data_IF_211725155089
#
_entry.id   IF_211725155089
#
_cell.length_a   1.000
_cell.length_b   1.000
_cell.length_c   1.000
_cell.angle_alpha   90.00
_cell.angle_beta   90.00
_cell.angle_gamma   90.00
#
_symmetry.space_group_name_H-M   'P 1'
#
loop_
_entity.id
_entity.type
_entity.pdbx_description
1 polymer ?
#
# COMPACT_ATOMS: atom_id res chain seq x y z
N UNK A 1 16.04 49.03 5.87
CA UNK A 1 16.01 48.23 4.70
C UNK A 1 16.42 46.86 4.89
N UNK A 2 15.18 46.13 5.50
CA UNK A 2 15.41 44.55 5.96
C UNK A 2 14.13 44.08 4.03
N UNK A 3 15.19 43.03 3.50
CA UNK A 3 14.74 42.79 2.46
C UNK A 3 13.94 41.52 2.82
N UNK A 4 12.08 41.72 1.78
CA UNK A 4 11.51 40.67 2.93
C UNK A 4 11.51 39.35 1.65
N UNK A 5 11.73 37.90 1.93
CA UNK A 5 11.50 37.07 0.98
C UNK A 5 10.34 36.89 0.52
N UNK A 6 10.21 37.23 -0.85
CA UNK A 6 9.17 37.27 -1.84
C UNK A 6 8.74 35.71 -1.41
N UNK A 7 6.94 35.72 -1.46
CA UNK A 7 6.30 34.43 -1.18
C UNK A 7 6.61 33.65 -2.32
N UNK A 8 7.09 32.28 -2.25
CA UNK A 8 7.00 31.27 -2.86
C UNK A 8 5.70 31.23 -3.82
N UNK A 9 5.83 30.72 -4.99
CA UNK A 9 4.88 30.71 -5.39
C UNK A 9 4.23 29.67 -5.66
N UNK A 10 2.65 29.65 -5.41
CA UNK A 10 1.74 28.44 -5.19
C UNK A 10 2.31 27.00 -5.75
N UNK A 11 2.36 25.96 -5.69
CA UNK A 11 3.11 25.45 -6.91
C UNK A 11 1.60 24.68 -7.79
N UNK A 12 2.19 25.36 -9.16
CA UNK A 12 0.50 25.02 -10.33
C UNK A 12 0.18 23.75 -10.15
N UNK A 13 -1.52 23.50 -9.79
CA UNK A 13 -1.88 22.53 -9.60
C UNK A 13 -1.95 21.97 -11.23
N UNK A 14 -0.71 20.57 -11.29
CA UNK A 14 -1.07 19.95 -12.84
C UNK A 14 -2.83 19.25 -12.90
N UNK A 15 -3.34 19.77 -14.54
CA UNK A 15 -3.97 19.36 -14.83
C UNK A 15 -3.83 17.61 -14.63
N UNK A 16 -5.07 16.67 -13.86
CA UNK A 16 -4.97 15.45 -14.08
C UNK A 16 -4.73 15.02 -15.86
N UNK A 17 -3.68 13.89 -15.92
CA UNK A 17 -3.40 13.28 -16.96
C UNK A 17 -4.50 12.20 -17.80
N UNK A 18 -5.41 12.21 -18.14
CA UNK A 18 -6.40 11.24 -18.39
C UNK A 18 -6.00 10.47 -19.76
N UNK A 19 -6.26 9.19 -19.19
CA UNK A 19 -5.77 8.13 -19.96
C UNK A 19 -6.77 6.90 -20.39
N UNK A 20 -6.97 6.49 -21.57
CA UNK A 20 -7.98 6.02 -22.10
C UNK A 20 -8.38 4.67 -21.11
N UNK A 21 -9.68 4.44 -21.28
CA UNK A 21 -10.35 3.19 -21.02
C UNK A 21 -9.35 1.90 -20.86
N UNK A 22 -9.25 1.29 -19.74
CA UNK A 22 -8.46 0.03 -19.98
C UNK A 22 -9.08 -0.90 -20.58
N UNK A 23 -9.35 -1.72 -21.40
CA UNK A 23 -10.39 -2.47 -21.69
C UNK A 23 -9.41 -3.90 -22.84
N UNK A 24 -8.00 -3.52 -22.51
CA UNK A 24 -7.34 -5.23 -23.20
C UNK A 24 -6.95 -5.56 -21.48
N UNK A 25 -6.44 -6.81 -21.67
CA UNK A 25 -5.64 -8.10 -20.15
C UNK A 25 -5.36 -6.68 -19.66
N UNK A 26 -5.64 -6.98 -18.15
CA UNK A 26 -4.70 -5.89 -17.36
C UNK A 26 -3.25 -5.99 -17.66
N UNK A 27 -2.44 -5.32 -17.62
CA UNK A 27 -0.79 -5.41 -17.60
C UNK A 27 -0.51 -5.27 -15.84
N UNK A 28 0.82 -5.64 -15.71
CA UNK A 28 1.30 -5.40 -14.46
C UNK A 28 2.07 -4.03 -14.27
N UNK A 29 2.40 -3.26 -13.39
CA UNK A 29 2.81 -1.90 -13.38
C UNK A 29 4.36 -2.13 -14.08
N UNK A 30 4.74 -3.13 -14.32
CA UNK A 30 6.05 -2.92 -14.79
C UNK A 30 5.85 -2.86 -16.72
N UNK A 31 4.70 -3.21 -16.97
CA UNK A 31 4.23 -3.36 -18.07
C UNK A 31 3.36 -2.76 -18.74
N UNK A 32 3.10 -1.60 -17.61
CA UNK A 32 1.56 -0.68 -17.91
C UNK A 32 2.18 0.28 -18.20
N UNK A 33 2.29 1.29 -19.53
CA UNK A 33 3.27 2.84 -19.21
C UNK A 33 2.13 3.81 -18.34
N UNK A 34 1.22 3.57 -17.94
CA UNK A 34 0.46 4.07 -17.12
C UNK A 34 1.01 4.62 -15.30
N UNK A 35 1.95 3.35 -15.13
CA UNK A 35 2.52 3.68 -14.00
C UNK A 35 4.59 3.73 -14.37
N UNK A 36 4.37 4.13 -15.75
CA UNK A 36 5.80 4.64 -16.31
C UNK A 36 6.20 6.05 -15.35
N UNK A 37 7.37 6.70 -15.86
CA UNK A 37 7.76 7.77 -15.40
C UNK A 37 6.66 9.16 -15.21
N UNK A 38 6.19 9.73 -13.83
CA UNK A 38 5.44 10.70 -13.96
C UNK A 38 5.98 11.84 -14.60
N UNK A 39 4.97 12.77 -14.97
CA UNK A 39 5.71 13.87 -15.59
C UNK A 39 6.41 15.39 -14.87
N UNK A 40 7.24 15.97 -15.98
CA UNK A 40 8.16 16.55 -14.96
C UNK A 40 7.50 17.61 -13.94
N UNK A 41 8.28 17.77 -12.55
CA UNK A 41 7.62 18.26 -12.20
C UNK A 41 6.98 17.55 -11.19
N UNK A 42 6.52 16.42 -11.55
CA UNK A 42 5.18 16.08 -10.25
C UNK A 42 5.88 15.90 -8.74
N UNK A 43 7.46 15.45 -8.51
CA UNK A 43 8.44 15.75 -7.28
C UNK A 43 7.95 16.72 -6.32
N UNK A 44 7.64 18.41 -7.15
CA UNK A 44 7.26 19.26 -6.69
C UNK A 44 5.96 19.69 -6.04
N UNK A 45 4.87 18.16 -6.72
CA UNK A 45 3.39 18.85 -6.26
C UNK A 45 3.22 18.29 -4.89
N UNK A 46 2.12 19.11 -3.97
CA UNK A 46 1.74 18.12 -2.71
C UNK A 46 1.14 17.02 -2.96
N UNK A 47 1.71 16.28 -1.41
CA UNK A 47 1.20 14.80 -1.51
C UNK A 47 -0.48 14.72 -1.56
N UNK A 48 -0.99 13.75 -2.68
CA UNK A 48 -2.01 13.53 -2.98
C UNK A 48 -2.43 14.18 -4.14
N UNK A 49 -1.76 14.16 -4.95
CA UNK A 49 -1.93 15.62 -6.01
C UNK A 49 -2.19 14.36 -7.37
N UNK A 50 -3.43 14.18 -7.61
CA UNK A 50 -3.80 13.67 -8.48
C UNK A 50 -2.56 13.79 -10.15
N UNK A 51 -2.19 12.73 -10.58
CA UNK A 51 -0.77 12.61 -11.70
C UNK A 51 -1.62 12.34 -13.21
N UNK A 52 -2.05 10.79 -12.93
CA UNK A 52 -2.88 10.37 -14.25
C UNK A 52 -4.25 9.93 -13.28
N UNK A 53 -5.27 9.76 -14.41
CA UNK A 53 -6.22 9.05 -14.39
C UNK A 53 -6.64 8.04 -15.22
N UNK A 54 -7.27 7.05 -15.18
CA UNK A 54 -8.04 6.08 -16.12
C UNK A 54 -9.16 5.16 -15.73
N UNK A 55 -9.68 5.39 -16.50
CA UNK A 55 -11.35 3.79 -16.08
C UNK A 55 -10.68 2.92 -16.35
N UNK A 56 -11.37 2.07 -15.35
CA UNK A 56 -11.03 0.56 -15.25
C UNK A 56 -12.29 -0.67 -14.90
N UNK A 57 -12.37 -1.90 -15.40
CA UNK A 57 -13.41 -2.41 -15.11
C UNK A 57 -12.92 -3.59 -14.12
N UNK A 58 -13.69 -3.33 -13.08
CA UNK A 58 -13.46 -4.62 -11.78
C UNK A 58 -14.04 -5.97 -11.85
N UNK A 59 -13.81 -6.71 -11.62
CA UNK A 59 -14.25 -8.30 -11.79
C UNK A 59 -14.26 -8.51 -10.24
N UNK A 60 -15.29 -8.98 -9.52
CA UNK A 60 -15.31 -9.92 -8.65
C UNK A 60 -14.51 -11.76 -8.62
N UNK A 61 -13.44 -11.73 -8.03
CA UNK A 61 -12.21 -12.64 -8.61
C UNK A 61 -11.82 -12.57 -10.01
N UNK A 62 -11.90 -11.60 -10.29
CA UNK A 62 -11.47 -11.07 -11.79
C UNK A 62 -12.21 -11.64 -12.99
N UNK A 63 -12.96 -11.89 -12.56
CA UNK A 63 -13.83 -13.03 -13.72
C UNK A 63 -15.61 -12.38 -13.58
N UNK A 64 -15.87 -11.82 -12.88
CA UNK A 64 -17.63 -11.87 -12.58
C UNK A 64 -17.84 -9.72 -12.42
N UNK A 65 -18.35 -9.83 -14.05
CA UNK A 65 -18.23 -8.38 -14.16
C UNK A 65 -19.40 -7.76 -13.08
N UNK A 66 -18.92 -6.38 -12.03
CA UNK A 66 -19.79 -5.31 -11.05
C UNK A 66 -20.22 -4.33 -11.82
N UNK A 67 -21.28 -4.34 -12.12
CA UNK A 67 -22.10 -2.73 -12.11
C UNK A 67 -21.85 -1.70 -11.72
N UNK A 68 -20.53 -0.99 -11.59
CA UNK A 68 -19.91 -0.20 -10.92
C UNK A 68 -19.11 1.32 -11.67
N UNK A 69 -18.58 2.35 -11.36
CA UNK A 69 -17.66 2.73 -11.87
C UNK A 69 -16.36 2.54 -11.35
N UNK A 70 -15.15 2.42 -12.20
CA UNK A 70 -13.99 2.29 -11.16
C UNK A 70 -12.66 2.85 -12.01
N UNK A 71 -11.90 3.35 -11.44
CA UNK A 71 -10.86 4.35 -11.43
C UNK A 71 -9.30 4.13 -11.06
N UNK A 72 -8.16 4.03 -11.84
CA UNK A 72 -7.16 4.31 -11.16
C UNK A 72 -6.71 5.94 -11.28
N UNK A 73 -6.12 6.26 -10.59
CA UNK A 73 -5.69 7.34 -9.81
C UNK A 73 -4.09 6.99 -9.78
N UNK A 74 -3.11 7.70 -10.41
CA UNK A 74 -1.56 7.59 -10.10
C UNK A 74 -1.61 9.13 -9.21
N UNK A 75 -0.53 8.88 -8.39
CA UNK A 75 -1.05 10.79 -7.71
C UNK A 75 0.63 10.46 -6.63
N UNK A 76 1.11 11.65 -6.14
CA UNK A 76 2.21 12.37 -5.39
C UNK A 76 2.15 11.36 -4.26
N UNK A 77 2.84 11.28 -3.41
CA UNK A 77 2.73 10.48 -1.88
C UNK A 77 4.43 10.69 -1.57
N UNK A 78 4.47 10.02 -0.66
CA UNK A 78 5.96 10.21 0.13
C UNK A 78 6.21 8.75 0.57
N UNK A 79 7.43 8.84 0.22
CA UNK A 79 8.31 7.47 1.00
C UNK A 79 8.53 7.36 1.95
N UNK A 80 9.26 6.23 2.54
CA UNK A 80 9.87 6.10 4.08
C UNK A 80 11.10 6.72 4.70
N UNK A 81 11.37 7.67 3.63
CA UNK A 81 12.50 8.32 3.69
C UNK A 81 11.77 9.92 3.66
N UNK A 82 11.10 10.19 3.25
CA UNK A 82 9.95 11.72 3.06
C UNK A 82 10.43 12.08 1.97
N UNK A 83 10.92 11.25 0.97
CA UNK A 83 11.02 12.01 -0.59
C UNK A 83 9.95 11.64 -1.58
N UNK A 84 9.53 12.59 -2.17
CA UNK A 84 8.42 12.18 -3.30
C UNK A 84 8.43 10.52 -4.07
N UNK A 85 7.48 10.21 -3.89
CA UNK A 85 7.06 8.85 -4.79
C UNK A 85 5.54 8.40 -5.12
N UNK A 86 5.63 7.96 -6.30
CA UNK A 86 4.37 7.86 -6.91
C UNK A 86 3.43 6.32 -6.60
N UNK A 87 2.55 6.47 -6.43
CA UNK A 87 1.17 5.08 -6.17
C UNK A 87 0.43 5.31 -6.76
N UNK A 88 -0.64 3.96 -6.73
CA UNK A 88 -1.65 3.96 -7.34
C UNK A 88 -3.01 3.80 -6.72
N UNK A 89 -4.12 4.97 -6.27
CA UNK A 89 -5.28 3.75 -6.01
C UNK A 89 -6.20 3.74 -6.74
N UNK A 90 -7.32 2.92 -6.38
CA UNK A 90 -8.20 2.47 -6.92
C UNK A 90 -9.49 2.98 -6.44
N UNK A 91 -10.30 3.81 -7.38
CA UNK A 91 -11.51 4.50 -6.74
C UNK A 91 -12.56 3.64 -7.16
N UNK A 92 -13.41 3.26 -6.10
CA UNK A 92 -14.57 2.28 -6.37
C UNK A 92 -15.90 3.06 -6.14
N UNK A 93 -16.84 3.42 -7.06
CA UNK A 93 -18.01 3.91 -7.03
C UNK A 93 -19.15 3.67 -7.41
N UNK A 94 -20.33 3.19 -6.53
CA UNK A 94 -21.64 2.46 -6.80
C UNK A 94 -22.29 3.63 -7.45
N UNK A 95 -23.50 2.86 -8.06
CA UNK A 95 -23.89 3.53 -9.18
C UNK A 95 -24.75 4.91 -8.84
N UNK A 96 -25.13 4.32 -7.21
CA UNK A 96 -26.01 5.02 -6.28
C UNK A 96 -25.24 6.48 -5.38
N UNK A 97 -24.23 6.48 -5.37
CA UNK A 97 -23.16 7.33 -5.09
C UNK A 97 -23.34 8.82 -5.49
N UNK A 98 -23.56 9.83 -4.23
CA UNK A 98 -23.48 11.03 -4.37
C UNK A 98 -22.91 11.77 -4.00
N UNK A 99 -22.55 13.11 -3.87
CA UNK A 99 -22.17 14.10 -2.84
C UNK A 99 -21.90 14.02 -1.55
N UNK A 100 -23.15 13.50 -0.79
CA UNK A 100 -23.02 13.19 0.34
C UNK A 100 -22.68 11.75 0.49
N UNK A 101 -22.24 10.68 -0.22
CA UNK A 101 -21.86 9.43 -0.06
C UNK A 101 -20.09 9.74 0.78
N UNK A 102 -20.33 8.98 1.62
CA UNK A 102 -18.90 8.76 3.08
C UNK A 102 -17.82 8.05 1.62
N UNK A 103 -16.52 8.80 2.17
CA UNK A 103 -15.38 7.63 1.50
C UNK A 103 -14.71 6.84 1.93
N UNK A 104 -14.48 5.58 2.09
CA UNK A 104 -14.05 4.82 2.64
C UNK A 104 -12.64 4.33 2.15
N UNK A 105 -11.40 4.36 2.66
CA UNK A 105 -10.12 4.16 2.40
C UNK A 105 -10.08 2.39 3.04
N UNK A 106 -10.12 1.91 1.94
CA UNK A 106 -10.04 0.16 2.30
C UNK A 106 -8.36 -0.44 2.03
N UNK A 107 -8.36 -1.15 2.94
CA UNK A 107 -6.39 -1.48 3.08
C UNK A 107 -6.77 -3.37 2.88
N UNK A 108 -5.98 -3.54 1.21
CA UNK A 108 -5.89 -4.95 1.10
C UNK A 108 -4.93 -5.46 1.82
N UNK A 109 -4.82 -6.60 2.52
CA UNK A 109 -3.36 -7.35 3.00
C UNK A 109 -2.76 -7.74 1.73
N UNK A 110 -1.67 -7.29 0.79
CA UNK A 110 -0.76 -7.17 0.11
C UNK A 110 -0.13 -8.16 0.23
N UNK A 111 0.46 -7.69 1.25
CA UNK A 111 1.69 -8.82 1.99
C UNK A 111 2.90 -9.39 1.12
N UNK A 112 3.13 -8.55 0.01
CA UNK A 112 3.99 -9.00 -1.27
C UNK A 112 4.70 -8.17 -2.27
N UNK A 113 5.99 -8.75 -1.88
CA UNK A 113 7.20 -7.46 -2.36
C UNK A 113 7.28 -7.34 -4.04
N UNK A 114 6.06 -8.00 -4.43
CA UNK A 114 6.05 -8.07 -6.11
C UNK A 114 5.10 -7.00 -6.74
N UNK A 115 5.07 -6.45 -7.42
CA UNK A 115 4.05 -4.99 -7.57
C UNK A 115 2.85 -5.75 -9.08
N UNK A 116 3.57 -6.68 -9.48
CA UNK A 116 2.25 -7.55 -10.05
C UNK A 116 1.01 -8.34 -9.32
N UNK A 117 1.23 -8.01 -8.00
CA UNK A 117 0.30 -8.82 -7.02
C UNK A 117 -0.66 -7.45 -6.05
N UNK A 118 -0.59 -6.21 -6.48
CA UNK A 118 -1.25 -4.97 -5.78
C UNK A 118 -2.61 -4.84 -6.15
N UNK A 119 -3.49 -4.39 -5.50
CA UNK A 119 -4.98 -4.19 -5.56
C UNK A 119 -5.56 -3.82 -7.10
N UNK A 120 -4.75 -2.62 -7.26
CA UNK A 120 -4.40 -2.19 -8.65
C UNK A 120 -4.57 -2.55 -10.05
N UNK A 121 -3.50 -3.79 -10.11
CA UNK A 121 -4.00 -5.00 -11.09
C UNK A 121 -5.13 -6.18 -10.95
N UNK A 122 -5.24 -6.63 -9.36
CA UNK A 122 -5.72 -7.77 -9.49
C UNK A 122 -7.19 -7.35 -8.87
N UNK A 123 -7.99 -6.34 -8.77
CA UNK A 123 -9.36 -6.39 -8.68
C UNK A 123 -9.24 -5.54 -10.27
N UNK A 124 -8.60 -5.48 -11.46
CA UNK A 124 -9.85 -5.89 -12.86
C UNK A 124 -9.76 -6.89 -13.06
N UNK A 125 -10.96 -6.90 -14.04
CA UNK A 125 -11.29 -7.97 -15.25
C UNK A 125 -10.78 -8.24 -15.64
N UNK A 126 -10.72 -9.98 -15.49
CA UNK A 126 -9.44 -10.29 -16.55
C UNK A 126 -8.15 -10.68 -15.86
N UNK A 127 -8.00 -10.06 -14.78
CA UNK A 127 -6.71 -10.59 -13.81
C UNK A 127 -7.31 -12.04 -13.21
N UNK A 128 -5.74 -13.17 -13.72
CA UNK A 128 -6.22 -14.40 -12.56
C UNK A 128 -5.27 -14.45 -11.42
N UNK A 129 -5.21 -14.96 -10.36
CA UNK A 129 -4.23 -15.12 -9.44
C UNK A 129 -5.02 -15.37 -8.15
N UNK A 130 -4.17 -16.37 -7.33
CA UNK A 130 -5.12 -16.22 -5.63
C UNK A 130 -4.13 -15.06 -5.01
N UNK A 131 -4.98 -14.20 -4.47
CA UNK A 131 -4.56 -12.81 -4.06
C UNK A 131 -5.85 -12.57 -3.06
N UNK A 132 -4.89 -12.07 -1.74
CA UNK A 132 -5.79 -11.42 -0.42
C UNK A 132 -7.08 -9.98 -1.22
N UNK A 133 -6.27 -9.39 -1.96
CA UNK A 133 -7.40 -8.40 -2.87
C UNK A 133 -8.66 -8.48 -3.24
N UNK A 134 -8.65 -9.88 -3.74
CA UNK A 134 -9.84 -10.50 -4.56
C UNK A 134 -10.67 -11.46 -3.23
N UNK A 135 -10.44 -11.91 -2.91
CA UNK A 135 -11.15 -12.56 -1.38
C UNK A 135 -11.76 -11.33 -0.99
N UNK A 136 -10.85 -10.08 -0.18
CA UNK A 136 -11.20 -9.13 0.55
C UNK A 136 -12.52 -7.91 -0.47
N UNK A 137 -12.17 -8.36 -1.50
CA UNK A 137 -13.25 -7.26 -2.56
C UNK A 137 -14.83 -7.52 -1.84
N UNK A 138 -15.18 -9.01 -1.40
CA UNK A 138 -16.56 -9.01 -1.17
C UNK A 138 -16.47 -8.44 -0.04
N UNK A 139 -15.77 -7.77 0.90
CA UNK A 139 -15.86 -6.59 2.16
C UNK A 139 -16.57 -5.03 1.32
N UNK A 140 -15.70 -5.08 0.36
CA UNK A 140 -15.62 -3.58 -0.33
C UNK A 140 -16.74 -3.69 -1.26
N UNK A 141 -17.53 -4.71 -1.77
CA UNK A 141 -18.92 -4.95 -1.83
C UNK A 141 -19.93 -4.37 -1.18
N UNK A 142 -19.63 -4.77 0.19
CA UNK A 142 -20.67 -4.73 1.19
C UNK A 142 -20.88 -3.03 1.40
N UNK A 143 -19.58 -2.11 1.76
CA UNK A 143 -19.46 -0.61 1.63
C UNK A 143 -20.06 -0.41 0.36
N UNK A 144 -19.99 -0.79 -0.55
CA UNK A 144 -20.58 -0.46 -2.26
C UNK A 144 -21.63 -0.40 -1.73
N UNK A 145 -22.28 -1.13 -1.48
CA UNK A 145 -23.93 -1.95 -1.15
C UNK A 145 -24.83 -0.54 -0.18
N UNK A 146 -23.92 0.07 0.89
CA UNK A 146 -24.36 1.09 1.40
C UNK A 146 -24.08 2.57 0.59
N UNK A 147 -23.31 2.67 -0.61
CA UNK A 147 -23.25 3.80 -1.19
C UNK A 147 -22.43 4.57 -1.15
N UNK A 148 -21.24 3.99 -0.14
CA UNK A 148 -19.99 4.81 -0.04
C UNK A 148 -19.55 4.32 -1.53
N UNK A 149 -18.11 5.57 -1.16
CA UNK A 149 -17.23 5.08 -2.21
C UNK A 149 -16.28 4.60 -1.32
N UNK A 150 -15.65 4.17 -1.98
CA UNK A 150 -14.39 3.17 -1.93
C UNK A 150 -12.89 3.42 -2.27
N UNK A 151 -11.78 3.64 -1.68
CA UNK A 151 -10.92 3.77 -2.68
C UNK A 151 -9.59 2.54 -1.98
N UNK A 152 -9.06 2.11 -2.88
CA UNK A 152 -8.04 0.96 -2.43
C UNK A 152 -6.76 1.41 -2.92
N UNK A 153 -5.51 2.06 -1.99
CA UNK A 153 -4.44 2.08 -2.58
C UNK A 153 -3.26 1.09 -2.29
N UNK A 154 -2.46 1.17 -3.15
CA UNK A 154 -1.41 0.44 -3.21
C UNK A 154 -0.21 0.73 -2.30
N UNK A 155 -0.39 0.28 -1.19
CA UNK A 155 0.01 1.11 0.18
C UNK A 155 1.27 0.62 0.36
N UNK A 156 1.66 -0.32 -0.57
CA UNK A 156 2.95 -0.68 0.00
C UNK A 156 4.26 -0.11 -1.18
N UNK A 157 3.57 0.38 -1.46
CA UNK A 157 4.05 1.70 -2.68
C UNK A 157 5.07 1.06 -4.11
N UNK A 158 5.28 1.80 -5.43
CA UNK A 158 5.85 0.77 -6.46
C UNK A 158 7.05 -0.18 -5.94
N UNK A 159 7.57 -0.10 -4.44
CA UNK A 159 8.79 -1.28 -4.48
C UNK A 159 8.50 -2.06 -3.28
N UNK A 160 6.99 -2.61 -3.12
CA UNK A 160 6.68 -3.41 -2.30
C UNK A 160 7.08 -3.53 -1.03
N UNK A 161 7.39 -2.57 -0.59
CA UNK A 161 8.20 -2.32 0.96
C UNK A 161 6.64 -2.85 2.34
N UNK A 162 6.28 -3.96 2.44
CA UNK A 162 5.54 -4.72 3.14
C UNK A 162 5.96 -4.43 4.89
N UNK A 163 5.63 -4.25 5.25
CA UNK A 163 5.83 -3.87 6.82
C UNK A 163 6.74 -2.61 7.07
N UNK A 164 7.04 -1.83 6.73
CA UNK A 164 8.10 -0.71 7.22
C UNK A 164 6.81 0.24 7.44
N UNK A 165 7.78 1.15 8.61
CA UNK A 165 6.66 1.89 9.38
C UNK A 165 6.45 3.26 8.75
N UNK A 166 5.07 3.92 8.85
CA UNK A 166 4.75 5.35 8.30
C UNK A 166 4.45 5.29 6.44
N UNK A 167 5.40 4.80 5.91
CA UNK A 167 4.67 4.97 4.58
C UNK A 167 3.27 4.16 3.93
N UNK A 168 3.19 3.41 4.47
CA UNK A 168 1.83 2.79 4.54
C UNK A 168 0.49 4.05 4.42
N UNK A 169 0.91 4.31 5.49
CA UNK A 169 0.04 5.64 6.24
C UNK A 169 -0.04 6.60 5.25
N UNK A 170 1.00 7.36 5.07
CA UNK A 170 1.60 8.58 3.42
C UNK A 170 0.30 7.85 2.56
N UNK A 171 0.90 6.46 1.89
CA UNK A 171 -0.14 6.35 0.97
C UNK A 171 -1.33 6.25 0.51
N UNK A 172 -1.93 5.52 1.99
CA UNK A 172 -3.86 5.55 2.19
C UNK A 172 -4.05 7.08 2.62
N UNK A 173 -3.48 7.91 3.24
CA UNK A 173 -4.16 9.02 3.41
C UNK A 173 -3.82 9.88 2.31
N UNK A 174 -2.62 10.11 1.52
CA UNK A 174 -2.81 10.79 0.10
C UNK A 174 -3.83 10.04 -0.52
N UNK A 175 -3.94 9.09 -1.30
CA UNK A 175 -4.92 7.99 -2.02
C UNK A 175 -6.05 8.69 -1.52
N UNK A 176 -6.39 8.99 -0.34
CA UNK A 176 -7.74 9.65 0.26
C UNK A 176 -7.97 11.30 -0.58
N UNK A 177 -6.28 12.15 -0.72
CA UNK A 177 -6.38 13.38 -0.95
C UNK A 177 -6.67 13.26 -2.85
N UNK A 178 -6.39 12.57 -3.01
CA UNK A 178 -6.12 12.11 -4.82
C UNK A 178 -7.56 11.68 -5.21
N UNK A 179 -8.07 10.82 -4.34
CA UNK A 179 -9.64 10.38 -4.82
C UNK A 179 -10.71 11.89 -4.46
N UNK A 180 -10.18 12.71 -4.15
CA UNK A 180 -11.39 14.03 -3.47
C UNK A 180 -10.48 15.15 -4.44
N UNK A 181 -9.85 15.06 -4.71
CA UNK A 181 -9.02 15.75 -5.94
C UNK A 181 -9.20 15.38 -7.25
N UNK A 182 -9.44 14.36 -7.87
CA UNK A 182 -10.04 13.56 -9.12
C UNK A 182 -11.43 13.59 -8.83
N UNK A 183 -12.51 14.06 -7.95
CA UNK A 183 -13.67 14.10 -7.93
C UNK A 183 -14.19 14.78 -8.74
N UNK A 184 -16.12 14.74 -8.81
CA UNK A 184 -16.34 15.97 -9.61
C UNK A 184 -16.25 15.86 -10.96
N UNK A 185 -16.11 14.66 -11.53
CA UNK A 185 -15.72 14.12 -13.02
C UNK A 185 -16.15 12.98 -13.39
N UNK A 186 -16.94 12.60 -14.48
CA UNK A 186 -16.86 11.17 -15.59
C UNK A 186 -17.14 10.13 -14.36
N UNK A 187 -17.84 10.14 -13.65
CA UNK A 187 -18.82 9.27 -12.22
C UNK A 187 -18.09 9.34 -11.37
N UNK A 188 -17.12 10.02 -10.58
CA UNK A 188 -16.84 10.18 -9.43
C UNK A 188 -17.54 11.33 -8.62
N UNK A 189 -18.11 11.04 -7.62
CA UNK A 189 -19.37 12.03 -7.06
C UNK A 189 -18.57 13.32 -6.71
N UNK A 190 -19.05 14.67 -6.65
CA UNK A 190 -18.17 15.68 -6.10
C UNK A 190 -17.70 15.40 -4.49
N UNK A 191 -16.72 14.83 -4.44
CA UNK A 191 -16.19 14.84 -2.84
C UNK A 191 -15.46 16.14 -2.34
N UNK A 192 -15.23 16.31 -1.11
CA UNK A 192 -14.77 17.63 -0.48
C UNK A 192 -13.55 17.33 0.83
N UNK A 193 -13.02 18.17 1.14
CA UNK A 193 -12.80 18.34 2.86
C UNK A 193 -13.51 18.01 3.90
N UNK A 194 -14.74 18.32 3.48
CA UNK A 194 -15.88 17.39 4.56
C UNK A 194 -16.79 16.76 4.54
N UNK A 195 -16.02 15.66 3.47
CA UNK A 195 -16.54 14.03 3.16
C UNK A 195 -16.86 13.57 4.31
N UNK A 196 -17.19 12.86 4.92
CA UNK A 196 -16.67 11.98 5.57
C UNK A 196 -15.89 10.73 5.99
N UNK A 197 -14.66 10.21 6.34
CA UNK A 197 -13.71 10.09 5.89
C UNK A 197 -13.46 8.60 6.98
N UNK A 198 -13.56 7.34 6.33
CA UNK A 198 -13.21 6.07 7.18
C UNK A 198 -11.88 5.70 6.88
N UNK A 199 -11.00 4.43 7.92
CA UNK A 199 -10.36 3.53 7.24
C UNK A 199 -10.64 2.55 7.38
N UNK A 200 -10.26 1.31 6.83
CA UNK A 200 -10.71 -0.26 7.19
C UNK A 200 -9.08 -0.89 6.75
N UNK A 201 -9.12 -1.59 7.53
CA UNK A 201 -7.93 -2.98 7.10
C UNK A 201 -8.19 -4.13 8.00
N UNK A 202 -7.38 -5.42 7.54
CA UNK A 202 -7.36 -6.61 8.00
C UNK A 202 -5.83 -6.90 8.45
N UNK A 203 -5.32 -8.09 9.02
CA UNK A 203 -3.96 -8.03 8.98
C UNK A 203 -2.63 -6.90 8.28
N UNK A 204 -2.16 -7.58 7.60
CA UNK A 204 -1.30 -6.25 7.05
C UNK A 204 -1.80 -4.91 6.31
N UNK A 205 -3.13 -5.39 5.87
CA UNK A 205 -4.16 -4.23 5.77
C UNK A 205 -4.33 -3.67 6.94
N UNK A 206 -4.59 -3.88 8.23
CA UNK A 206 -4.70 -3.15 9.15
C UNK A 206 -3.12 -3.01 9.78
N UNK A 207 -2.05 -3.23 9.55
CA UNK A 207 -1.11 -2.53 9.65
C UNK A 207 -0.87 -1.08 8.73
N UNK A 208 -1.69 -1.25 7.47
CA UNK A 208 -1.72 0.14 7.03
C UNK A 208 -2.39 0.95 7.03
N UNK A 209 -3.83 0.47 7.85
CA UNK A 209 -5.01 1.40 8.54
C UNK A 209 -4.48 1.59 9.71
N UNK A 210 -3.69 1.16 10.79
CA UNK A 210 -2.99 1.67 11.90
C UNK A 210 -2.01 2.77 11.67
N UNK A 211 -1.28 2.57 10.51
CA UNK A 211 -0.50 3.97 10.60
C UNK A 211 -1.40 5.04 9.77
N UNK A 212 -2.09 5.01 9.08
CA UNK A 212 -2.88 5.72 8.63
C UNK A 212 -3.72 6.43 9.75
N UNK A 213 -4.24 5.98 10.59
CA UNK A 213 -4.84 6.70 11.64
C UNK A 213 -3.96 7.43 12.51
N UNK A 214 -2.99 6.84 12.77
CA UNK A 214 -1.58 7.26 13.97
C UNK A 214 -1.16 8.76 12.68
N UNK A 215 -1.03 8.53 11.83
CA UNK A 215 -0.84 9.58 11.26
C UNK A 215 -1.45 11.01 10.72
N UNK A 216 -2.86 10.28 10.96
CA UNK A 216 -4.23 11.44 10.35
C UNK A 216 -3.52 12.82 10.45
N UNK A 217 -3.54 13.31 11.85
CA UNK A 217 -3.82 14.43 12.80
C UNK A 217 -2.80 14.97 12.36
N UNK A 218 -1.13 14.42 12.18
CA UNK A 218 -0.25 15.99 11.86
C UNK A 218 0.10 15.93 10.46
N UNK A 219 -0.12 14.21 9.52
CA UNK A 219 0.17 14.60 8.22
C UNK A 219 -0.90 14.81 7.17
N UNK A 220 -2.16 15.00 7.73
CA UNK A 220 -3.51 15.12 6.62
C UNK A 220 -4.53 15.66 7.62
N UNK A 221 -4.41 16.77 8.21
CA UNK A 221 -5.39 17.34 9.76
C UNK A 221 -6.71 17.85 8.86
N UNK A 222 -6.90 18.14 7.09
CA UNK A 222 -7.79 18.45 6.47
C UNK A 222 -8.91 17.52 6.14
N UNK A 223 -8.36 16.38 5.87
CA UNK A 223 -9.06 15.26 6.16
C UNK A 223 -10.39 15.20 7.48
N UNK A 224 -11.54 14.74 6.89
CA UNK A 224 -12.42 14.39 7.64
C UNK A 224 -12.92 13.33 8.38
N UNK A 225 -11.69 12.94 9.03
CA UNK A 225 -11.68 11.44 9.42
C UNK A 225 -12.87 11.17 10.34
N UNK A 226 -13.69 10.42 9.92
CA UNK A 226 -14.84 10.33 11.27
C UNK A 226 -14.50 8.29 12.12
N UNK A 227 -13.74 7.48 11.83
CA UNK A 227 -13.13 6.46 11.87
C UNK A 227 -12.56 5.79 11.24
N UNK A 228 -11.81 5.12 12.44
CA UNK A 228 -10.85 3.60 11.93
C UNK A 228 -11.15 2.71 12.13
N UNK A 229 -11.67 1.15 11.21
CA UNK A 229 -11.02 0.01 12.06
C UNK A 229 -10.60 -0.54 11.51
N UNK A 230 -9.75 -0.91 12.66
CA UNK A 230 -7.98 -1.40 12.36
C UNK A 230 -7.76 -3.01 13.14
N UNK A 231 -8.02 -4.14 12.13
CA UNK A 231 -8.17 -5.48 12.61
C UNK A 231 -6.96 -6.67 12.63
N UNK A 232 -6.44 -7.27 13.97
CA UNK A 232 -5.29 -7.82 14.01
C UNK A 232 -4.24 -7.08 12.84
N UNK A 233 -3.20 -5.90 13.34
CA UNK A 233 -2.40 -5.06 12.36
C UNK A 233 -1.27 -6.23 13.29
N UNK A 234 -0.35 -6.40 12.19
CA UNK A 234 1.04 -7.02 12.23
C UNK A 234 1.92 -5.84 12.51
N UNK A 235 2.30 -5.93 14.44
CA UNK A 235 2.47 -4.32 14.73
C UNK A 235 4.12 -4.16 14.56
N UNK A 236 4.96 -5.51 14.72
CA UNK A 236 6.37 -5.78 14.33
C UNK A 236 6.82 -6.81 13.83
N UNK A 237 7.73 -6.30 12.67
CA UNK A 237 8.46 -7.47 12.07
C UNK A 237 8.94 -8.29 13.00
N UNK A 238 10.06 -8.16 13.98
CA UNK A 238 10.61 -8.91 14.71
C UNK A 238 10.19 -10.29 15.34
N UNK A 239 9.44 -10.17 16.19
CA UNK A 239 7.91 -11.01 17.12
C UNK A 239 7.20 -11.79 15.92
N UNK A 240 7.08 -11.05 14.73
CA UNK A 240 6.39 -12.24 13.66
C UNK A 240 7.58 -12.62 12.99
N UNK A 241 8.64 -12.88 12.75
CA UNK A 241 9.54 -13.72 12.69
C UNK A 241 9.47 -14.61 13.43
N UNK A 242 10.04 -14.81 14.73
CA UNK A 242 9.98 -15.22 15.88
C UNK A 242 9.02 -16.12 15.68
N UNK A 243 7.92 -15.65 16.04
CA UNK A 243 6.51 -16.64 16.16
C UNK A 243 5.85 -17.79 14.85
N UNK A 244 6.54 -17.16 14.02
CA UNK A 244 6.44 -17.92 12.77
C UNK A 244 7.34 -18.87 12.17
N UNK A 245 8.37 -18.62 13.12
CA UNK A 245 9.27 -19.95 12.87
C UNK A 245 9.46 -20.78 13.02
N UNK A 246 9.55 -22.28 11.89
CA UNK A 246 9.25 -23.54 11.94
C UNK A 246 7.45 -23.53 12.25
N UNK A 247 7.06 -23.15 11.83
CA UNK A 247 5.02 -23.18 11.98
C UNK A 247 4.70 -23.31 10.78
N UNK A 248 3.14 -23.71 10.73
CA UNK A 248 2.57 -23.79 9.07
C UNK A 248 2.71 -22.60 8.67
N UNK A 249 2.83 -21.47 8.88
CA UNK A 249 2.51 -20.48 8.53
C UNK A 249 4.02 -19.47 8.24
N UNK A 250 5.21 -20.68 8.55
CA UNK A 250 6.77 -20.09 8.26
C UNK A 250 6.90 -19.17 6.90
N UNK A 251 6.40 -19.34 6.23
CA UNK A 251 6.19 -18.31 4.65
C UNK A 251 6.03 -17.40 4.65
N UNK A 252 5.29 -16.59 6.06
CA UNK A 252 4.98 -15.56 6.09
C UNK A 252 6.27 -14.33 5.87
N UNK A 253 7.14 -15.22 6.65
CA UNK A 253 8.43 -14.64 6.97
C UNK A 253 9.39 -13.86 5.84
N UNK A 254 9.40 -14.79 4.58
CA UNK A 254 9.99 -14.71 3.74
C UNK A 254 10.10 -13.20 2.71
N UNK A 255 8.64 -12.83 2.77
CA UNK A 255 7.97 -11.55 2.12
C UNK A 255 8.52 -10.16 3.20
N UNK A 256 8.61 -10.82 4.36
CA UNK A 256 9.08 -9.74 5.53
C UNK A 256 11.17 -9.34 5.34
N UNK A 257 11.46 -10.28 4.86
CA UNK A 257 12.97 -10.01 4.70
C UNK A 257 13.38 -9.61 3.46
N UNK A 258 12.48 -9.66 2.37
CA UNK A 258 12.40 -9.24 1.38
C UNK A 258 12.50 -8.11 1.23
N UNK A 259 11.13 -7.15 1.88
CA UNK A 259 10.88 -5.82 2.04
C UNK A 259 11.95 -4.97 2.84
N UNK A 260 12.62 -5.94 4.12
CA UNK A 260 13.59 -5.34 4.71
C UNK A 260 14.73 -5.14 4.48
N UNK A 261 15.02 -5.82 3.56
CA UNK A 261 16.52 -5.87 2.44
C UNK A 261 16.46 -4.51 1.35
N UNK A 262 15.01 -4.53 1.07
CA UNK A 262 14.91 -2.93 -0.28
C UNK A 262 14.87 -1.76 0.90
N UNK A 263 13.90 -1.84 2.02
CA UNK A 263 14.11 -0.55 2.21
C UNK A 263 15.33 -0.09 3.68
N UNK A 264 15.95 -0.91 4.24
CA UNK A 264 16.74 -0.79 4.81
C UNK A 264 18.62 -1.48 4.32
N UNK A 265 19.16 -0.52 4.13
CA UNK A 265 20.74 -1.09 3.21
C UNK A 265 21.35 -1.89 4.57
N UNK A 266 21.38 -1.49 6.20
CA UNK A 266 21.89 -2.34 7.09
C UNK A 266 21.23 -3.98 7.22
N UNK A 267 19.89 -3.62 6.94
CA UNK A 267 19.32 -5.20 7.02
C UNK A 267 19.49 -5.92 5.98
N UNK A 268 19.91 -5.33 4.74
CA UNK A 268 20.66 -5.75 3.46
C UNK A 268 21.42 -6.63 3.79
N UNK A 269 22.76 -5.66 3.90
CA UNK A 269 23.76 -5.96 4.53
C UNK A 269 24.03 -6.95 5.35
N UNK A 270 23.54 -6.95 6.01
CA UNK A 270 23.06 -8.11 6.83
C UNK A 270 22.89 -9.43 6.17
N UNK A 271 21.64 -9.80 5.52
CA UNK A 271 21.24 -10.77 5.42
C UNK A 271 21.69 -11.55 4.08
N UNK A 272 22.50 -10.52 3.21
CA UNK A 272 23.31 -11.12 2.29
C UNK A 272 24.71 -11.63 2.46
N UNK A 273 25.04 -11.36 4.06
CA UNK A 273 26.62 -11.82 4.06
C UNK A 273 26.01 -13.30 5.28
N UNK A 274 24.54 -13.33 5.53
CA UNK A 274 24.20 -14.56 6.69
C UNK A 274 23.65 -15.07 6.11
N UNK A 275 22.47 -15.19 4.73
CA UNK A 275 22.01 -16.00 4.34
C UNK A 275 22.72 -17.17 3.53
N UNK A 276 22.45 -18.55 3.85
CA UNK A 276 22.90 -19.26 2.98
C UNK A 276 22.22 -19.98 1.76
N UNK A 277 23.22 -20.38 0.81
CA UNK A 277 22.61 -20.73 -0.81
C UNK A 277 21.03 -20.92 -0.78
N UNK A 278 20.50 -21.65 0.44
CA UNK A 278 19.21 -22.01 0.16
C UNK A 278 18.67 -20.63 0.61
N UNK A 279 19.12 -20.11 1.55
CA UNK A 279 18.24 -18.10 1.96
C UNK A 279 18.29 -17.79 0.54
N UNK A 280 19.23 -17.39 -0.02
CA UNK A 280 19.35 -16.44 -1.15
C UNK A 280 18.18 -16.88 -1.79
N UNK A 281 18.21 -17.97 -2.61
CA UNK A 281 16.74 -18.75 -3.71
C UNK A 281 16.07 -18.77 -3.06
N UNK A 282 15.39 -18.74 -1.86
CA UNK A 282 13.94 -18.59 -1.28
C UNK A 282 13.86 -16.80 -0.92
N UNK A 283 14.36 -16.06 -0.92
CA UNK A 283 14.65 -14.36 -0.75
C UNK A 283 13.96 -14.26 -2.49
N UNK A 284 15.00 -14.75 -3.37
CA UNK A 284 14.71 -14.52 -4.59
C UNK A 284 13.52 -14.76 -5.25
N UNK A 285 13.08 -16.26 -4.59
CA UNK A 285 11.60 -16.74 -5.43
C UNK A 285 10.57 -16.07 -5.03
N UNK A 286 10.29 -15.59 -3.80
CA UNK A 286 9.52 -14.43 -2.93
C UNK A 286 9.28 -13.71 -3.89
N UNK A 287 9.86 -12.42 -4.46
CA UNK A 287 9.60 -11.76 -5.39
C UNK A 287 8.90 -11.85 -6.38
N UNK A 288 8.51 -12.99 -6.66
CA UNK A 288 7.81 -13.54 -7.90
C UNK A 288 6.24 -13.75 -7.34
N UNK A 289 6.46 -14.42 -5.75
CA UNK A 289 4.87 -14.91 -5.63
C UNK A 289 4.26 -14.06 -4.86
N UNK A 290 2.90 -14.78 -4.07
CA UNK A 290 1.74 -13.94 -3.20
C UNK A 290 2.42 -14.39 -2.18
N UNK A 291 1.82 -13.66 -0.99
CA UNK A 291 1.78 -14.12 -0.09
C UNK A 291 1.28 -15.60 0.59
N UNK A 292 0.30 -15.83 -0.51
CA UNK A 292 -0.49 -16.95 -0.29
C UNK A 292 0.76 -18.35 -0.89
N UNK A 293 1.11 -18.13 -1.90
CA UNK A 293 2.00 -18.99 -2.67
C UNK A 293 3.00 -19.18 -1.71
N UNK A 294 3.86 -17.97 -0.55
CA UNK A 294 4.66 -18.11 -0.10
C UNK A 294 4.97 -19.34 1.09
N UNK A 295 3.68 -19.02 1.87
CA UNK A 295 3.07 -19.95 2.54
C UNK A 295 2.72 -20.91 2.38
N UNK A 296 1.99 -21.89 1.61
CA UNK A 296 1.80 -22.83 0.87
C UNK A 296 3.06 -23.57 0.15
N UNK A 297 4.14 -22.78 -0.22
CA UNK A 297 5.09 -23.15 -0.53
C UNK A 297 6.34 -23.80 0.61
N UNK A 298 6.32 -22.61 1.54
CA UNK A 298 7.37 -23.07 2.22
C UNK A 298 6.92 -23.37 4.21
N UNK A 299 5.72 -24.17 4.77
CA UNK A 299 5.68 -24.78 5.68
C UNK A 299 6.48 -25.09 6.42
N UNK A 300 6.66 -24.91 7.86
CA UNK A 300 7.66 -25.08 8.61
C UNK A 300 9.32 -25.13 8.43
N UNK A 301 9.32 -24.12 7.41
CA UNK A 301 10.43 -23.34 7.40
C UNK A 301 11.30 -23.39 8.73
N UNK A 302 12.33 -23.40 9.23
CA UNK A 302 13.11 -22.82 10.68
C UNK A 302 13.96 -21.67 9.61
N UNK A 303 13.77 -20.26 9.95
CA UNK A 303 14.75 -19.19 9.31
C UNK A 303 16.19 -19.71 9.86
N UNK A 304 16.43 -20.50 10.85
CA UNK A 304 17.64 -20.41 11.52
C UNK A 304 18.69 -21.72 10.83
N UNK A 305 17.77 -22.33 10.02
CA UNK A 305 18.44 -23.16 9.27
C UNK A 305 18.96 -22.29 7.80
N UNK A 306 18.18 -21.41 7.44
CA UNK A 306 18.50 -20.45 6.37
C UNK A 306 19.74 -19.30 6.83
N UNK A 307 19.76 -19.21 7.44
CA UNK A 307 21.22 -18.36 7.68
C UNK A 307 22.37 -19.49 8.50
N UNK A 308 23.56 -18.66 8.29
CA UNK A 308 24.72 -19.34 8.75
C UNK A 308 25.06 -19.19 10.16
N UNK A 309 24.08 -18.19 11.36
CA UNK A 309 24.24 -18.22 12.44
C UNK A 309 22.68 -18.26 13.16
N UNK A 310 22.65 -18.96 14.31
CA UNK A 310 21.49 -19.15 14.40
C UNK A 310 20.88 -17.55 14.95
N UNK A 311 19.60 -17.25 14.52
CA UNK A 311 18.88 -15.99 15.24
C UNK A 311 18.96 -15.18 16.54
N UNK A 312 19.18 -15.84 17.74
CA UNK A 312 19.23 -16.05 18.78
C UNK A 312 20.67 -14.43 19.70
N UNK A 313 21.23 -13.70 18.32
CA UNK A 313 22.64 -13.19 18.85
C UNK A 313 22.17 -11.86 18.45
N UNK A 314 21.60 -11.55 17.31
CA UNK A 314 21.86 -10.63 16.55
C UNK A 314 20.44 -9.73 16.39
N UNK A 315 19.51 -9.71 16.88
CA UNK A 315 18.32 -8.74 17.04
C UNK A 315 18.30 -8.37 17.81
N UNK A 316 18.55 -8.92 19.03
CA UNK A 316 18.69 -7.37 20.37
C UNK A 316 19.71 -6.51 20.38
N UNK A 317 19.85 -5.57 19.99
CA UNK A 317 20.57 -4.39 20.33
C UNK A 317 21.08 -4.42 21.53
N UNK A 318 22.58 -4.32 21.81
CA UNK A 318 22.64 -3.86 22.85
C UNK A 318 22.02 -2.88 23.91
N UNK A 319 21.39 -3.71 25.03
CA UNK A 319 21.05 -2.96 26.34
C UNK A 319 22.27 -2.65 27.00
N UNK A 320 22.23 -1.05 26.32
CA UNK A 320 23.14 -0.20 27.13
C UNK A 320 22.88 -0.48 29.11
N UNK A 321 23.57 -0.89 29.73
CA UNK A 321 23.43 -0.75 31.50
C UNK A 321 22.94 0.94 31.68
N UNK A 322 21.44 0.56 31.98
CA UNK A 322 21.36 1.15 33.17
C UNK A 322 21.87 1.40 34.24
N UNK A 323 23.18 2.18 34.87
CA UNK A 323 23.43 1.98 36.15
C UNK A 323 22.82 2.59 37.22
N UNK A 324 22.13 1.97 37.84
CA UNK A 324 21.03 2.62 39.03
C UNK A 324 22.34 3.69 39.77
N UNK A 325 22.15 5.21 40.20
CA UNK A 325 22.89 5.77 41.12
C UNK A 325 21.65 6.17 41.61
N UNK A 326 22.06 6.26 43.22
CA UNK A 326 21.01 6.45 44.17
C UNK A 326 20.79 7.99 44.00
#
# INVERSE_FOLDING_TARGET
MTAGTAPRPAPATPSIDEWPLQVDKPLSAAYDPFFGPAPQGWEDTAPGTPLRRRRVRLGLFGLIPVKLHAWQVLYRSTDLHGNPETTVTTVVVPQRATADSPLLAFQSAIDAVAPKRFPSYYLQQGSFGLTQSQNEFLLVVAALAKGWVVTISDHEGPHGLWMVARQPGYHVLDGLRATIAASGEDGIPQLSSRTPVAVWGYSGGGTATAWAAELAGEYAPELNMVGALVGAPAAQPGPLVHYHCARAASGLIIPVLAAMMRAHPPAREFLERHLNRRGRRIVEKSERMTLLETVLRWPFLDFNKILDRPSKKSWMGRRSPHSPTR
#
